data_IF_955194926470
#
_entry.id   IF_955194926470
#
_cell.length_a   1.000
_cell.length_b   1.000
_cell.length_c   1.000
_cell.angle_alpha   90.00
_cell.angle_beta   90.00
_cell.angle_gamma   90.00
#
_symmetry.space_group_name_H-M   'P 1'
#
loop_
_entity.id
_entity.type
_entity.pdbx_description
1 polymer ?
#
# COMPACT_ATOMS: atom_id res chain seq x y z
N UNK A 1 -24.88 3.52 -5.68
CA UNK A 1 -24.13 3.88 -6.93
C UNK A 1 -22.42 3.50 -7.05
N UNK A 2 -22.74 1.77 -6.51
CA UNK A 2 -20.86 1.46 -6.43
C UNK A 2 -21.08 -0.06 -6.51
N UNK A 3 -21.50 -0.37 -7.94
CA UNK A 3 -21.04 -1.51 -8.48
C UNK A 3 -19.82 -1.79 -9.29
N UNK A 4 -19.89 -0.53 -9.67
CA UNK A 4 -18.41 -0.30 -10.70
C UNK A 4 -17.33 -0.20 -10.00
N UNK A 5 -17.52 0.44 -8.88
CA UNK A 5 -15.95 0.17 -8.30
C UNK A 5 -15.49 -0.96 -7.75
N UNK A 6 -16.62 -2.03 -7.41
CA UNK A 6 -16.21 -3.29 -6.82
C UNK A 6 -15.59 -4.41 -7.67
N UNK A 7 -15.99 -3.54 -9.41
CA UNK A 7 -15.47 -4.48 -10.46
C UNK A 7 -14.00 -4.13 -10.79
N UNK A 8 -13.62 -2.78 -10.74
CA UNK A 8 -12.94 -2.39 -11.25
C UNK A 8 -11.73 -2.58 -9.79
N UNK A 9 -11.95 -2.75 -8.67
CA UNK A 9 -10.59 -3.21 -7.78
C UNK A 9 -10.35 -4.54 -7.52
N UNK A 10 -11.64 -5.67 -8.30
CA UNK A 10 -11.28 -6.88 -8.60
C UNK A 10 -10.40 -7.13 -9.20
N UNK A 11 -9.94 -6.23 -10.48
CA UNK A 11 -9.45 -5.98 -11.60
C UNK A 11 -8.28 -5.56 -11.23
N UNK A 12 -8.14 -4.97 -10.16
CA UNK A 12 -6.64 -4.62 -9.76
C UNK A 12 -5.98 -5.42 -8.83
N UNK A 13 -6.88 -6.32 -8.02
CA UNK A 13 -5.71 -7.47 -7.49
C UNK A 13 -5.66 -8.43 -8.24
N UNK A 14 -6.53 -8.91 -9.40
CA UNK A 14 -6.41 -9.49 -9.77
C UNK A 14 -4.87 -9.80 -10.54
N UNK A 15 -4.43 -8.45 -11.46
CA UNK A 15 -3.41 -8.17 -11.70
C UNK A 15 -1.96 -8.29 -11.39
N UNK A 16 -1.82 -8.22 -9.83
CA UNK A 16 -1.11 -8.16 -9.14
C UNK A 16 -0.74 -9.55 -8.52
N UNK A 17 -1.88 -10.74 -9.25
CA UNK A 17 -1.84 -12.19 -8.72
C UNK A 17 -0.71 -12.55 -9.40
N UNK A 18 -0.29 -12.73 -11.33
CA UNK A 18 -0.04 -13.53 -11.73
C UNK A 18 1.42 -12.93 -12.61
N UNK A 19 1.23 -11.70 -12.97
CA UNK A 19 1.98 -11.05 -13.52
C UNK A 19 3.45 -10.37 -12.89
N UNK A 20 3.12 -9.98 -12.25
CA UNK A 20 3.55 -8.38 -11.58
C UNK A 20 4.85 -8.71 -9.72
N UNK A 21 4.02 -10.15 -9.19
CA UNK A 21 4.54 -10.72 -7.94
C UNK A 21 5.57 -10.68 -8.51
N UNK A 22 6.78 -11.20 -9.34
CA UNK A 22 8.23 -10.91 -9.76
C UNK A 22 8.95 -9.91 -9.81
N UNK A 23 8.14 -8.53 -10.45
CA UNK A 23 8.47 -7.64 -10.53
C UNK A 23 8.62 -6.80 -9.39
N UNK A 24 7.51 -6.98 -8.17
CA UNK A 24 7.51 -6.63 -7.39
C UNK A 24 8.67 -6.65 -6.14
N UNK A 25 8.91 -7.49 -6.15
CA UNK A 25 10.65 -7.88 -5.25
C UNK A 25 11.53 -7.46 -5.81
N UNK A 26 11.95 -6.52 -7.24
CA UNK A 26 12.73 -6.36 -7.91
C UNK A 26 13.46 -4.99 -6.93
N UNK A 27 14.60 -5.33 -6.91
CA UNK A 27 15.80 -4.70 -6.17
C UNK A 27 15.64 -3.22 -6.08
N UNK A 28 15.27 -2.93 -7.32
CA UNK A 28 14.59 -0.88 -7.91
C UNK A 28 13.53 -0.62 -7.09
N UNK A 29 12.39 -1.80 -6.70
CA UNK A 29 11.33 -1.31 -6.09
C UNK A 29 11.23 -1.33 -5.13
N UNK A 30 12.32 -1.86 -4.20
CA UNK A 30 12.37 -2.25 -3.32
C UNK A 30 13.50 -0.71 -2.56
N UNK A 31 14.04 -0.20 -3.52
CA UNK A 31 14.70 1.14 -3.21
C UNK A 31 14.82 2.05 -3.50
N UNK A 32 13.91 2.50 -4.22
CA UNK A 32 13.20 3.64 -4.91
C UNK A 32 12.14 4.46 -4.45
N UNK A 33 11.63 5.13 -3.99
CA UNK A 33 10.28 5.82 -3.79
C UNK A 33 10.20 5.28 -2.70
N UNK A 34 9.03 4.67 -2.93
CA UNK A 34 7.73 3.72 -1.77
C UNK A 34 8.18 2.56 -1.04
N UNK A 35 9.89 1.95 -2.01
CA UNK A 35 10.33 0.74 -0.86
C UNK A 35 11.18 1.62 -0.28
N UNK A 36 11.89 2.73 -0.26
CA UNK A 36 12.87 3.27 0.86
C UNK A 36 11.60 3.05 1.90
N UNK A 37 10.80 4.48 1.39
CA UNK A 37 9.84 4.63 2.83
C UNK A 37 9.08 3.16 3.19
N UNK A 38 9.33 2.15 2.69
CA UNK A 38 8.37 0.65 3.84
C UNK A 38 9.72 0.46 4.36
N UNK A 39 10.67 0.39 4.16
CA UNK A 39 11.76 -0.09 4.85
C UNK A 39 12.11 1.09 5.72
N UNK A 40 11.90 2.17 5.79
CA UNK A 40 12.36 2.99 6.87
C UNK A 40 10.93 3.01 7.84
N UNK A 41 9.84 2.73 7.67
CA UNK A 41 8.66 2.35 8.12
C UNK A 41 8.91 1.22 8.94
N UNK A 42 9.44 -0.23 8.12
CA UNK A 42 9.35 -1.35 8.81
C UNK A 42 10.39 -1.59 9.90
N UNK A 43 11.61 -0.67 9.28
CA UNK A 43 12.45 -0.74 10.87
C UNK A 43 12.49 -0.17 12.22
N UNK A 44 10.97 1.23 11.76
CA UNK A 44 10.51 1.67 13.15
C UNK A 44 9.86 1.43 14.04
N UNK A 45 8.68 -0.03 13.58
CA UNK A 45 8.16 -0.70 14.17
C UNK A 45 9.05 -1.60 15.25
N UNK A 46 7.80 -1.08 16.34
CA UNK A 46 8.29 -1.52 17.81
C UNK A 46 7.11 -2.88 18.12
N UNK A 47 7.76 -3.69 18.39
CA UNK A 47 7.05 -4.88 19.17
C UNK A 47 6.87 -5.12 20.85
N UNK A 48 5.67 -4.70 21.53
CA UNK A 48 5.94 -4.75 23.18
C UNK A 48 5.83 -6.76 23.01
N UNK A 49 6.23 -6.50 24.28
CA UNK A 49 6.20 -8.13 24.70
C UNK A 49 4.61 -8.89 24.92
N UNK A 50 3.73 -7.98 24.97
CA UNK A 50 2.46 -8.28 24.83
C UNK A 50 1.82 -8.77 23.31
N UNK A 51 2.53 -8.40 22.59
CA UNK A 51 2.19 -8.41 21.11
C UNK A 51 2.39 -10.02 20.62
N UNK A 52 2.13 -10.95 21.18
CA UNK A 52 1.97 -12.05 20.85
C UNK A 52 1.76 -12.33 19.37
N UNK A 53 0.43 -11.98 19.12
CA UNK A 53 0.42 -12.23 17.37
C UNK A 53 0.30 -10.70 16.73
N UNK A 54 0.87 -10.91 15.94
CA UNK A 54 1.50 -9.62 15.00
C UNK A 54 0.72 -10.13 13.22
N UNK A 55 -0.05 -9.38 12.95
CA UNK A 55 -0.66 -9.14 11.38
C UNK A 55 -0.36 -8.20 10.53
N UNK A 56 -0.13 -8.89 9.15
CA UNK A 56 -0.01 -7.91 8.17
C UNK A 56 -0.56 -7.99 7.04
N UNK A 57 -1.66 -6.92 7.05
CA UNK A 57 -2.99 -6.83 6.02
C UNK A 57 -2.37 -6.11 5.28
N UNK A 58 -2.40 -6.66 4.11
CA UNK A 58 -2.09 -6.73 2.62
C UNK A 58 -0.62 -6.86 2.15
N UNK A 59 -0.27 -7.94 2.78
CA UNK A 59 1.35 -8.41 3.07
C UNK A 59 2.06 -8.47 1.62
N UNK A 60 1.51 -8.70 0.85
CA UNK A 60 1.78 -9.05 -1.00
C UNK A 60 2.68 -10.26 -0.55
N UNK A 61 3.89 -9.78 -1.01
CA UNK A 61 5.25 -10.86 -0.78
C UNK A 61 5.72 -11.18 0.16
N UNK A 62 4.91 -10.64 1.42
CA UNK A 62 5.60 -11.03 2.90
C UNK A 62 7.03 -9.64 2.85
N UNK A 63 6.92 -8.34 2.24
CA UNK A 63 8.29 -7.76 2.35
C UNK A 63 8.06 -7.36 3.56
N UNK A 64 7.27 -6.87 3.95
CA UNK A 64 7.76 -5.95 5.55
C UNK A 64 8.12 -7.10 6.85
N UNK A 65 7.87 -8.69 6.29
CA UNK A 65 8.83 -10.05 7.36
C UNK A 65 9.84 -10.21 6.92
N UNK A 66 10.05 -9.84 5.57
CA UNK A 66 11.75 -9.86 4.90
C UNK A 66 12.75 -9.06 5.46
N UNK A 67 11.98 -7.64 5.70
CA UNK A 67 12.79 -6.54 6.28
C UNK A 67 13.14 -7.28 7.84
N UNK A 68 12.14 -7.31 8.23
CA UNK A 68 12.24 -8.04 9.86
C UNK A 68 12.85 -8.90 10.16
N UNK A 69 13.14 -9.98 8.91
CA UNK A 69 13.49 -11.44 9.17
C UNK A 69 14.23 -11.78 10.72
N UNK A 70 15.37 -10.95 10.25
CA UNK A 70 17.02 -11.34 11.32
C UNK A 70 16.29 -11.18 12.53
N UNK A 71 15.73 -9.96 12.67
CA UNK A 71 15.35 -9.63 14.03
C UNK A 71 13.95 -10.18 14.66
N UNK A 72 13.36 -10.52 13.93
CA UNK A 72 12.17 -11.79 14.64
C UNK A 72 11.89 -13.22 14.17
N UNK A 73 13.26 -13.95 13.41
CA UNK A 73 13.37 -15.52 12.99
C UNK A 73 13.32 -15.95 14.31
N UNK A 74 14.33 -15.95 15.34
CA UNK A 74 13.90 -16.33 16.43
C UNK A 74 12.86 -16.16 17.81
N UNK A 75 11.69 -15.05 17.08
CA UNK A 75 10.74 -14.58 18.28
C UNK A 75 9.58 -15.77 18.28
N UNK A 76 9.13 -16.10 19.68
CA UNK A 76 8.15 -16.59 19.82
C UNK A 76 6.82 -16.06 19.41
N UNK A 77 6.34 -15.12 18.81
CA UNK A 77 4.98 -14.24 17.97
C UNK A 77 4.86 -15.16 16.83
N UNK A 78 3.88 -15.36 16.90
CA UNK A 78 3.32 -15.73 15.49
C UNK A 78 2.90 -14.62 14.35
N UNK A 79 3.47 -14.60 13.21
CA UNK A 79 3.53 -13.73 12.30
C UNK A 79 2.31 -14.31 11.27
N UNK A 80 1.42 -13.58 11.12
CA UNK A 80 0.51 -13.68 9.95
C UNK A 80 0.18 -13.01 9.06
N UNK A 81 0.34 -13.25 7.54
CA UNK A 81 0.07 -12.15 6.35
C UNK A 81 -0.77 -12.83 5.83
N UNK A 82 -2.23 -11.26 5.54
CA UNK A 82 -2.90 -11.91 4.78
C UNK A 82 -2.78 -11.07 3.28
N UNK A 83 -3.57 -11.53 2.09
CA UNK A 83 -3.00 -10.95 1.11
C UNK A 83 -4.53 -11.60 0.08
N UNK A 84 -5.12 -10.80 -0.93
CA UNK A 84 -6.16 -10.82 -1.66
C UNK A 84 -5.46 -11.85 -3.24
N UNK A 85 -4.24 -11.12 -3.48
CA UNK A 85 -3.80 -11.58 -4.37
C UNK A 85 -2.82 -12.80 -4.41
N UNK A 86 -3.56 -14.24 -4.68
CA UNK A 86 -2.83 -15.69 -4.75
C UNK A 86 -1.46 -15.59 -4.95
N UNK A 87 -1.03 -14.59 -6.12
CA UNK A 87 0.13 -14.94 -7.17
C UNK A 87 1.72 -14.51 -5.98
N UNK A 88 0.54 -13.48 -4.92
CA UNK A 88 2.34 -12.61 -4.39
C UNK A 88 1.63 -13.52 -2.83
N UNK A 89 0.56 -14.10 -2.37
CA UNK A 89 0.73 -14.64 -1.29
C UNK A 89 1.46 -15.81 -1.46
N UNK A 90 1.50 -16.84 -2.78
CA UNK A 90 2.16 -17.82 -2.75
C UNK A 90 3.77 -17.56 -2.93
N UNK A 91 3.94 -16.38 -3.47
CA UNK A 91 5.56 -16.09 -2.82
C UNK A 91 5.92 -15.84 -1.43
N UNK A 92 5.14 -15.28 -1.07
CA UNK A 92 5.48 -14.93 0.95
C UNK A 92 5.42 -16.66 1.12
N UNK A 93 4.30 -17.29 1.20
CA UNK A 93 4.53 -18.75 1.41
C UNK A 93 5.57 -19.40 1.63
N UNK A 94 6.21 -19.74 0.22
CA UNK A 94 7.69 -19.85 -0.23
C UNK A 94 8.41 -19.21 0.46
N UNK A 95 8.56 -18.23 0.73
CA UNK A 95 10.04 -17.22 1.26
C UNK A 95 9.72 -17.55 2.84
N UNK A 96 8.42 -17.95 3.45
CA UNK A 96 8.85 -18.25 4.88
C UNK A 96 8.71 -19.51 5.08
N UNK A 97 8.40 -20.34 4.31
CA UNK A 97 7.81 -22.31 4.51
C UNK A 97 8.84 -22.60 5.77
N UNK A 98 9.94 -22.12 5.70
CA UNK A 98 11.21 -22.87 7.26
C UNK A 98 11.03 -22.48 8.37
N UNK A 99 9.85 -21.79 8.21
CA UNK A 99 10.22 -20.81 9.85
C UNK A 99 8.71 -21.22 10.01
N UNK A 100 8.19 -21.98 11.34
CA UNK A 100 6.57 -21.83 11.95
C UNK A 100 5.94 -20.71 12.24
N UNK A 101 6.72 -19.87 12.80
CA UNK A 101 5.95 -18.93 13.43
C UNK A 101 5.18 -18.23 12.24
N UNK A 102 5.40 -18.38 10.67
CA UNK A 102 4.81 -17.40 9.72
C UNK A 102 3.79 -17.91 9.16
N UNK A 103 2.82 -17.55 9.50
CA UNK A 103 1.92 -17.80 8.37
C UNK A 103 0.78 -17.09 7.35
N UNK A 104 0.69 -17.37 6.18
CA UNK A 104 -0.46 -16.71 5.40
C UNK A 104 -1.35 -17.59 5.08
N UNK A 105 -2.22 -16.18 4.91
CA UNK A 105 -4.11 -16.42 4.45
C UNK A 105 -4.23 -15.43 3.34
N UNK A 106 -5.30 -16.18 2.23
CA UNK A 106 -5.90 -15.46 1.60
C UNK A 106 -7.07 -14.82 2.18
N UNK A 107 -7.06 -13.32 2.05
CA UNK A 107 -8.28 -12.42 2.50
C UNK A 107 -8.06 -11.04 2.03
N UNK A 108 -9.15 -10.10 2.55
CA UNK A 108 -8.84 -8.75 2.59
C UNK A 108 -9.04 -7.74 3.58
N UNK A 109 -8.96 -6.53 3.18
CA UNK A 109 -9.42 -6.05 4.45
C UNK A 109 -10.60 -5.80 4.97
N UNK A 110 -11.64 -5.83 4.07
CA UNK A 110 -13.16 -5.74 4.42
C UNK A 110 -13.64 -7.29 5.07
N UNK A 111 -12.87 -8.28 4.36
CA UNK A 111 -12.51 -9.40 5.46
C UNK A 111 -11.56 -10.37 5.88
N UNK A 112 -11.53 -10.22 6.96
CA UNK A 112 -10.03 -10.67 7.48
C UNK A 112 -10.12 -12.13 7.98
N UNK A 113 -9.51 -13.29 7.52
CA UNK A 113 -9.71 -14.81 7.91
C UNK A 113 -9.04 -15.18 9.24
N UNK A 114 -9.48 -14.04 10.18
CA UNK A 114 -8.36 -13.70 11.84
C UNK A 114 -9.60 -14.02 12.80
N UNK A 115 -10.03 -14.25 13.54
CA UNK A 115 -11.05 -14.76 14.73
C UNK A 115 -11.08 -13.20 15.73
N UNK A 116 -12.47 -12.73 15.90
CA UNK A 116 -12.61 -11.42 17.02
C UNK A 116 -11.65 -11.62 17.95
N UNK A 117 -11.07 -9.85 17.91
CA UNK A 117 -9.93 -9.90 19.19
C UNK A 117 -8.56 -11.02 19.70
N UNK A 118 -8.13 -11.52 18.25
CA UNK A 118 -6.94 -12.05 18.03
C UNK A 118 -5.88 -11.81 17.90
N UNK A 119 -5.65 -10.22 17.62
CA UNK A 119 -4.24 -10.18 16.85
C UNK A 119 -3.93 -8.72 18.20
N UNK A 120 -2.89 -9.11 18.69
CA UNK A 120 -2.11 -7.89 19.20
C UNK A 120 -1.72 -6.24 18.82
N UNK A 121 -0.93 -6.99 17.63
CA UNK A 121 -0.44 -5.93 16.66
C UNK A 121 -1.18 -6.10 15.05
N UNK A 122 -1.45 -5.10 14.73
CA UNK A 122 -1.95 -5.07 13.23
C UNK A 122 -0.62 -3.99 12.39
N UNK A 123 -0.42 -4.66 11.49
CA UNK A 123 1.09 -3.64 10.55
C UNK A 123 -0.16 -3.78 8.51
N UNK A 124 0.62 -2.63 8.37
CA UNK A 124 0.29 -2.48 7.12
C UNK A 124 0.92 -1.51 6.09
N UNK A 125 1.49 -1.85 5.11
CA UNK A 125 2.23 -1.32 4.16
C UNK A 125 2.10 -1.12 2.94
N UNK A 126 1.47 0.45 2.07
CA UNK A 126 0.77 0.39 1.09
C UNK A 126 -0.08 -0.11 0.08
N UNK A 127 -1.43 -1.05 1.53
CA UNK A 127 -2.17 -1.56 1.24
C UNK A 127 -3.55 -0.93 1.19
N UNK A 128 -3.81 -0.21 2.77
CA UNK A 128 -4.68 0.51 2.84
C UNK A 128 -5.56 1.02 1.50
N UNK A 129 -5.27 1.46 0.61
CA UNK A 129 -5.29 2.81 -0.38
C UNK A 129 -5.91 2.09 -1.42
N UNK A 130 -5.95 0.82 -1.17
CA UNK A 130 -6.42 -0.20 -2.65
C UNK A 130 -7.55 -0.85 -1.99
N UNK A 131 -8.19 -0.21 -1.01
CA UNK A 131 -9.49 -0.74 -0.01
C UNK A 131 -10.83 -0.44 -1.05
N UNK A 132 -11.84 -0.99 -1.60
CA UNK A 132 -13.03 -0.77 -1.99
C UNK A 132 -13.53 0.69 -0.85
N UNK A 133 -13.69 -0.04 0.32
CA UNK A 133 -14.24 0.45 1.38
C UNK A 133 -13.10 0.84 2.95
N UNK A 134 -12.92 2.18 3.05
CA UNK A 134 -12.31 2.21 4.35
C UNK A 134 -12.76 2.14 5.62
N UNK A 135 -14.52 2.34 5.41
CA UNK A 135 -15.11 1.96 6.34
C UNK A 135 -15.39 0.84 6.96
N UNK A 136 -15.57 -0.27 5.78
CA UNK A 136 -15.77 -1.93 5.95
C UNK A 136 -14.51 -2.11 6.87
N UNK A 137 -13.10 -1.28 5.79
CA UNK A 137 -11.57 -2.12 6.00
C UNK A 137 -11.50 -1.62 7.73
N UNK A 138 -11.79 -0.54 8.24
CA UNK A 138 -11.58 0.05 9.54
C UNK A 138 -12.41 -0.65 10.50
N UNK A 139 -13.64 -1.13 10.08
CA UNK A 139 -14.27 -2.14 10.63
C UNK A 139 -13.67 -3.32 11.12
N UNK A 140 -13.20 -3.88 10.22
CA UNK A 140 -12.33 -5.27 10.07
C UNK A 140 -11.06 -5.04 10.92
N UNK A 141 -10.14 -4.42 10.74
CA UNK A 141 -9.37 -4.33 12.28
C UNK A 141 -9.41 -4.06 13.19
N UNK A 142 -10.94 -3.64 13.48
CA UNK A 142 -10.98 -3.38 15.04
C UNK A 142 -11.92 -4.37 15.53
N UNK A 143 -12.21 -5.30 14.85
CA UNK A 143 -13.19 -6.53 14.90
C UNK A 143 -11.78 -7.44 15.23
N UNK A 144 -10.90 -7.99 14.63
CA UNK A 144 -9.91 -8.96 14.78
C UNK A 144 -8.51 -7.64 15.85
N UNK A 145 -8.67 -6.96 16.31
CA UNK A 145 -7.66 -6.59 16.84
C UNK A 145 -8.27 -6.48 18.36
N UNK A 146 -7.20 -6.97 19.23
CA UNK A 146 -7.74 -7.43 20.76
C UNK A 146 -7.82 -5.50 21.19
N UNK A 147 -8.49 -5.84 22.37
CA UNK A 147 -8.35 -4.48 23.19
C UNK A 147 -7.76 -3.38 23.95
N UNK A 148 -6.48 -4.14 23.77
CA UNK A 148 -4.97 -3.84 24.86
C UNK A 148 -4.18 -3.62 23.25
N UNK A 149 -4.71 -4.26 22.16
CA UNK A 149 -4.07 -4.17 20.63
C UNK A 149 -3.72 -2.61 19.84
N UNK A 150 -2.64 -2.82 19.33
CA UNK A 150 -2.17 -1.67 18.34
C UNK A 150 -2.06 -1.63 17.00
N UNK A 151 -2.06 -0.55 16.02
CA UNK A 151 -1.87 -0.40 14.52
C UNK A 151 -0.67 0.54 14.21
N UNK A 152 -0.48 -0.51 13.24
CA UNK A 152 0.52 0.48 12.41
C UNK A 152 0.83 0.76 11.44
N UNK A 153 0.12 1.78 10.39
CA UNK A 153 0.11 1.61 8.73
C UNK A 153 0.60 2.30 8.12
N UNK A 154 1.05 2.15 6.89
CA UNK A 154 1.50 3.12 5.85
C UNK A 154 0.56 3.20 5.14
N UNK A 155 0.40 4.45 4.37
CA UNK A 155 -0.48 4.10 3.21
C UNK A 155 -0.07 5.67 2.16
N UNK A 156 -0.87 5.56 0.97
CA UNK A 156 -0.30 7.10 0.30
C UNK A 156 -1.28 7.76 0.71
N UNK A 157 -1.13 9.43 0.48
CA UNK A 157 -1.46 10.57 0.81
C UNK A 157 -2.77 10.70 -0.69
N UNK A 158 -3.50 11.58 0.22
CA UNK A 158 -4.45 12.53 -1.26
C UNK A 158 -3.22 13.57 -1.89
N UNK A 159 -2.10 14.03 -1.61
CA UNK A 159 -1.43 14.90 -2.65
C UNK A 159 -0.29 13.98 -3.11
N UNK A 160 -0.59 12.53 -2.58
CA UNK A 160 0.58 12.19 -3.05
C UNK A 160 1.34 11.89 -4.67
N UNK A 161 1.78 12.78 -5.37
CA UNK A 161 2.68 12.83 -6.29
C UNK A 161 1.62 13.08 -7.40
N UNK A 162 1.01 14.64 -6.16
CA UNK A 162 0.49 15.60 -7.41
C UNK A 162 1.07 15.99 -8.79
N UNK A 163 2.11 16.78 -8.27
CA UNK A 163 2.93 17.42 -9.41
C UNK A 163 3.20 16.27 -10.58
N UNK A 164 4.20 15.28 -10.05
CA UNK A 164 4.22 14.33 -11.40
C UNK A 164 2.89 13.65 -12.07
N UNK A 165 1.88 13.72 -11.43
CA UNK A 165 0.49 13.28 -12.00
C UNK A 165 0.36 14.24 -13.10
N UNK A 166 0.65 15.50 -13.30
CA UNK A 166 -0.03 16.42 -14.40
C UNK A 166 0.27 16.20 -14.96
N UNK A 167 1.96 15.83 -15.89
CA UNK A 167 2.42 15.82 -17.00
C UNK A 167 2.08 14.56 -17.46
N UNK A 168 1.81 14.04 -16.59
CA UNK A 168 1.26 11.95 -16.97
C UNK A 168 -0.57 12.60 -17.39
N UNK A 169 -1.24 12.97 -16.82
CA UNK A 169 -2.51 13.10 -17.29
C UNK A 169 -2.52 13.92 -19.05
N UNK A 170 -1.62 15.13 -19.23
CA UNK A 170 -1.54 15.67 -20.52
C UNK A 170 -1.18 14.59 -21.27
N UNK A 171 0.10 13.74 -20.94
CA UNK A 171 0.47 12.78 -22.06
C UNK A 171 -0.76 11.83 -22.01
N UNK A 172 -1.50 11.41 -21.52
CA UNK A 172 -2.62 10.24 -21.13
C UNK A 172 -4.16 11.02 -22.10
N UNK A 173 -3.88 12.08 -22.13
CA UNK A 173 -5.31 12.74 -22.77
C UNK A 173 -5.05 12.46 -24.04
N UNK A 174 -3.53 12.40 -25.06
CA UNK A 174 -3.69 12.26 -26.52
C UNK A 174 -3.89 10.57 -26.61
N UNK A 175 -4.03 9.99 -25.86
CA UNK A 175 -4.47 8.47 -26.30
C UNK A 175 -5.31 7.88 -25.83
N UNK A 176 -6.00 8.58 -24.17
CA UNK A 176 -6.90 7.56 -23.70
C UNK A 176 -8.51 8.58 -23.46
N UNK A 177 -9.42 8.16 -23.60
CA UNK A 177 -10.71 8.88 -23.49
C UNK A 177 -11.05 9.30 -22.22
N UNK A 178 -11.47 10.61 -21.50
CA UNK A 178 -12.42 11.09 -20.18
C UNK A 178 -12.32 9.62 -19.50
N UNK A 179 -13.62 8.89 -20.12
CA UNK A 179 -13.50 7.54 -19.52
C UNK A 179 -12.65 6.38 -18.58
N UNK A 180 -12.07 6.29 -19.61
CA UNK A 180 -10.58 5.47 -19.36
C UNK A 180 -9.50 6.07 -17.89
N UNK A 181 -9.45 7.30 -18.20
CA UNK A 181 -8.67 8.28 -17.60
C UNK A 181 -9.30 8.39 -16.28
N UNK A 182 -10.47 8.74 -15.81
CA UNK A 182 -11.58 8.47 -14.51
C UNK A 182 -11.57 7.10 -14.13
N UNK A 183 -11.39 6.29 -14.63
CA UNK A 183 -11.21 4.76 -14.25
C UNK A 183 -9.73 4.57 -13.44
N UNK A 184 -8.81 5.41 -14.42
CA UNK A 184 -7.57 5.17 -13.49
C UNK A 184 -7.58 5.52 -12.58
N UNK A 185 -7.99 6.95 -12.49
CA UNK A 185 -8.05 7.77 -11.09
C UNK A 185 -8.91 7.05 -9.54
N UNK A 186 -9.66 6.47 -10.42
CA UNK A 186 -10.73 5.95 -9.29
C UNK A 186 -10.22 4.38 -8.63
N UNK A 187 -8.74 3.97 -8.76
CA UNK A 187 -8.37 2.88 -8.68
C UNK A 187 -8.06 2.79 -6.75
N UNK A 188 -7.62 4.03 -5.95
CA UNK A 188 -7.22 3.90 -5.23
C UNK A 188 -8.09 5.25 -4.14
N UNK A 189 -7.65 4.54 -2.86
CA UNK A 189 -8.32 5.76 -1.86
C UNK A 189 -7.24 6.28 -1.47
N UNK A 190 -7.77 8.08 -1.89
CA UNK A 190 -6.59 8.79 -1.27
C UNK A 190 -7.09 9.69 -0.33
N UNK A 191 -6.80 9.53 0.55
CA UNK A 191 -7.23 10.66 2.09
C UNK A 191 -6.28 11.29 2.45
N UNK A 192 -7.14 12.66 3.03
CA UNK A 192 -5.94 13.57 3.97
C UNK A 192 -6.08 13.26 5.51
N UNK A 193 -5.02 13.27 6.38
CA UNK A 193 -4.84 12.88 7.70
C UNK A 193 -6.05 13.27 8.29
N UNK A 194 -6.56 13.77 7.77
CA UNK A 194 -8.40 14.87 9.17
C UNK A 194 -9.53 13.78 7.96
N UNK A 195 -9.57 13.37 6.82
CA UNK A 195 -9.85 11.73 6.45
C UNK A 195 -9.86 11.00 7.07
N UNK A 196 -8.72 10.29 7.13
CA UNK A 196 -8.27 9.04 7.51
C UNK A 196 -9.06 8.73 9.25
N UNK A 197 -8.55 10.23 10.11
CA UNK A 197 -8.64 10.35 11.50
C UNK A 197 -10.41 9.81 11.67
N UNK A 198 -10.98 10.80 10.92
CA UNK A 198 -12.78 10.76 11.00
C UNK A 198 -12.98 9.35 10.94
N UNK A 199 -12.59 8.24 9.76
CA UNK A 199 -12.87 6.72 9.31
C UNK A 199 -12.58 6.20 10.35
N UNK A 200 -10.99 6.29 11.56
CA UNK A 200 -11.16 5.72 12.84
C UNK A 200 -11.75 5.92 13.71
N UNK A 201 -12.28 7.24 14.19
CA UNK A 201 -13.01 7.53 14.91
C UNK A 201 -14.58 7.20 15.56
N UNK A 202 -14.74 6.61 13.94
CA UNK A 202 -16.02 5.79 14.01
C UNK A 202 -16.25 4.73 14.57
N UNK A 203 -14.98 3.89 14.84
CA UNK A 203 -14.90 2.61 15.01
C UNK A 203 -13.98 2.70 16.35
N UNK A 204 -13.05 3.09 16.63
CA UNK A 204 -12.50 3.81 18.07
C UNK A 204 -12.68 4.83 19.05
N UNK A 205 -12.65 4.58 20.14
CA UNK A 205 -13.10 5.53 20.85
C UNK A 205 -11.56 6.72 21.27
N UNK A 206 -11.59 7.23 19.94
CA UNK A 206 -10.08 8.29 20.46
C UNK A 206 -10.19 9.29 21.76
N UNK A 207 -11.58 9.60 22.38
CA UNK A 207 -11.56 10.21 23.67
C UNK A 207 -11.24 9.55 24.75
N UNK A 208 -11.60 8.01 25.00
CA UNK A 208 -11.36 7.57 26.29
C UNK A 208 -10.28 6.29 26.03
N UNK A 209 -10.35 5.58 24.97
CA UNK A 209 -9.61 4.53 24.97
C UNK A 209 -8.84 4.19 24.46
N UNK A 210 -8.32 5.00 23.21
CA UNK A 210 -7.05 5.37 21.99
C UNK A 210 -6.64 6.56 21.45
N UNK A 211 -5.27 6.54 21.78
CA UNK A 211 -4.71 7.64 21.01
C UNK A 211 -4.43 7.62 19.76
N UNK A 212 -5.08 8.48 18.33
CA UNK A 212 -4.76 7.72 17.58
C UNK A 212 -3.46 9.31 17.05
N UNK A 213 -2.37 8.62 16.17
CA UNK A 213 -1.53 9.68 15.58
C UNK A 213 -1.22 9.24 13.90
N UNK A 214 -1.46 10.77 13.30
CA UNK A 214 -1.54 10.49 11.83
C UNK A 214 -0.69 11.43 11.13
N UNK A 215 0.62 10.91 11.08
CA UNK A 215 1.92 11.99 10.49
C UNK A 215 1.53 11.85 8.91
N UNK A 216 1.80 13.12 8.06
CA UNK A 216 2.01 12.93 6.92
C UNK A 216 3.41 13.43 6.66
N UNK A 217 4.02 12.69 6.16
CA UNK A 217 5.37 12.51 5.92
C UNK A 217 5.58 13.00 4.10
N UNK A 218 6.35 14.11 4.18
CA UNK A 218 6.36 14.81 2.31
C UNK A 218 7.92 14.66 2.27
N UNK A 219 8.14 14.15 0.85
CA UNK A 219 9.71 13.94 0.37
C UNK A 219 9.65 14.12 -0.91
N UNK A 220 10.55 14.94 -1.53
CA UNK A 220 10.30 15.16 -2.95
C UNK A 220 11.66 14.45 -3.11
N UNK A 221 11.20 13.25 -4.12
CA UNK A 221 12.51 12.45 -5.09
C UNK A 221 12.78 12.73 -6.13
N UNK A 222 13.87 12.56 -6.54
CA UNK A 222 14.26 13.13 -7.95
C UNK A 222 15.02 11.96 -8.35
N UNK A 223 14.22 11.97 -9.81
CA UNK A 223 14.86 10.45 -10.48
C UNK A 223 14.95 10.88 -12.26
N UNK A 224 15.52 9.63 -13.18
CA UNK A 224 15.51 10.12 -14.97
C UNK A 224 14.10 9.40 -14.95
N UNK A 225 13.62 9.74 -16.03
CA UNK A 225 12.85 9.65 -16.87
C UNK A 225 12.60 7.40 -16.55
N UNK A 226 13.52 7.08 -17.06
CA UNK A 226 13.73 5.57 -16.55
C UNK A 226 13.49 4.97 -15.52
N UNK A 227 14.13 5.43 -14.38
CA UNK A 227 14.06 5.10 -13.00
C UNK A 227 12.58 5.33 -12.58
N UNK A 228 12.10 6.66 -12.96
CA UNK A 228 10.49 6.43 -12.57
C UNK A 228 10.14 6.10 -13.29
N UNK A 229 9.98 5.15 -14.58
CA UNK A 229 9.31 4.43 -15.34
C UNK A 229 9.07 2.80 -15.01
N UNK A 230 10.13 2.41 -14.29
CA UNK A 230 10.34 1.42 -13.63
C UNK A 230 8.97 0.72 -12.75
N UNK A 231 8.82 1.76 -11.33
CA UNK A 231 7.80 1.45 -10.90
C UNK A 231 6.77 2.10 -11.11
N UNK A 232 6.79 3.23 -11.97
CA UNK A 232 4.90 3.81 -12.45
C UNK A 232 4.78 2.80 -13.08
N UNK A 233 5.07 1.66 -14.42
CA UNK A 233 4.61 0.98 -15.29
C UNK A 233 3.98 -0.29 -14.42
N UNK A 234 5.19 -0.77 -13.27
CA UNK A 234 4.36 -1.81 -12.29
C UNK A 234 2.77 -1.67 -11.73
N UNK A 235 2.72 -0.06 -11.26
CA UNK A 235 1.38 -0.37 -10.93
C UNK A 235 0.48 1.02 -11.60
N UNK A 236 0.56 1.41 -13.01
CA UNK A 236 0.09 1.27 -13.93
C UNK A 236 -0.33 0.62 -15.15
N UNK A 237 0.21 -0.69 -15.19
CA UNK A 237 -0.02 -1.60 -16.62
C UNK A 237 -1.57 -1.94 -16.95
N UNK A 238 -2.26 -1.53 -16.42
CA UNK A 238 -3.91 -1.66 -16.34
C UNK A 238 -4.02 0.04 -17.25
N UNK A 239 -3.02 1.01 -17.41
CA UNK A 239 -3.74 2.36 -17.98
C UNK A 239 -2.93 1.79 -19.36
N UNK A 240 -1.48 1.35 -19.16
CA UNK A 240 -1.14 1.01 -20.80
C UNK A 240 -1.27 0.12 -21.29
N UNK A 241 -2.14 -1.04 -20.44
CA UNK A 241 -2.62 -1.98 -21.76
C UNK A 241 -3.94 -1.89 -22.12
N UNK A 242 -4.51 -0.56 -21.88
CA UNK A 242 -5.81 0.45 -22.77
C UNK A 242 -5.29 1.06 -23.65
N UNK A 243 -3.91 1.29 -23.76
CA UNK A 243 -3.39 2.55 -25.29
C UNK A 243 -3.10 1.88 -26.09
N UNK A 244 -3.80 2.29 -27.29
CA UNK A 244 -2.84 1.14 -28.70
C UNK A 244 -1.74 1.13 -29.28
N UNK A 245 -0.86 2.58 -29.02
CA UNK A 245 0.32 2.66 -29.65
C UNK A 245 1.21 3.13 -27.97
N UNK A 246 1.73 1.84 -27.54
CA UNK A 246 2.55 1.99 -26.21
C UNK A 246 3.74 2.70 -26.41
N UNK A 247 4.46 2.69 -28.09
CA UNK A 247 5.83 3.80 -28.17
C UNK A 247 5.29 5.25 -28.43
N UNK A 248 4.57 5.05 -28.80
CA UNK A 248 4.45 6.65 -29.04
C UNK A 248 3.66 7.67 -27.50
N UNK A 249 2.49 6.88 -26.87
CA UNK A 249 2.33 6.76 -25.61
C UNK A 249 3.71 7.45 -24.24
N UNK A 250 4.53 6.19 -24.79
CA UNK A 250 6.10 6.44 -23.93
C UNK A 250 7.03 7.37 -24.54
N UNK A 251 6.34 8.13 -25.68
CA UNK A 251 7.27 8.93 -25.90
C UNK A 251 6.54 10.62 -25.51
N UNK A 252 5.34 10.49 -25.82
CA UNK A 252 4.84 11.55 -25.12
C UNK A 252 4.72 11.69 -23.53
N UNK A 253 4.61 10.60 -22.76
CA UNK A 253 5.51 10.29 -21.19
C UNK A 253 6.52 11.37 -20.99
N UNK A 254 7.67 10.94 -21.79
CA UNK A 254 8.75 11.53 -22.13
C UNK A 254 8.68 12.46 -22.00
N UNK A 255 8.28 13.90 -23.00
CA UNK A 255 8.17 14.93 -23.37
C UNK A 255 7.30 15.72 -22.49
N UNK A 256 6.40 15.08 -21.70
CA UNK A 256 5.67 15.76 -21.13
C UNK A 256 6.38 15.74 -19.29
N UNK A 257 6.84 14.82 -18.92
CA UNK A 257 7.75 14.82 -17.72
C UNK A 257 8.96 15.68 -17.84
N UNK A 258 9.62 15.94 -19.12
CA UNK A 258 10.28 17.00 -19.28
C UNK A 258 9.90 18.36 -18.92
N UNK A 259 8.66 18.15 -18.90
CA UNK A 259 7.97 20.04 -18.56
C UNK A 259 8.46 20.44 -17.23
N UNK A 260 8.67 19.46 -15.55
CA UNK A 260 8.60 19.45 -15.25
C UNK A 260 10.08 19.10 -14.17
N UNK A 261 10.69 18.65 -15.61
CA UNK A 261 12.50 18.19 -15.12
C UNK A 261 13.37 19.45 -14.34
N UNK A 262 14.27 19.07 -13.37
CA UNK A 262 15.51 20.29 -13.06
C UNK A 262 16.46 19.39 -12.98
N UNK A 263 17.48 20.49 -13.08
CA UNK A 263 19.04 19.99 -12.69
C UNK A 263 19.07 18.71 -11.73
N UNK A 264 18.47 18.70 -10.68
CA UNK A 264 18.54 17.28 -10.00
C UNK A 264 17.61 15.73 -10.59
N UNK A 265 16.95 16.21 -11.42
CA UNK A 265 16.01 15.00 -12.23
C UNK A 265 14.88 15.87 -12.34
N UNK A 266 13.35 14.86 -12.56
CA UNK A 266 12.28 14.70 -12.97
C UNK A 266 11.64 14.81 -11.08
N UNK A 267 11.48 15.42 -10.71
CA UNK A 267 10.91 15.47 -8.97
C UNK A 267 9.27 14.48 -9.33
N UNK A 268 9.58 13.89 -8.07
CA UNK A 268 8.25 13.30 -7.63
C UNK A 268 7.56 13.62 -6.16
N UNK A 269 6.39 14.47 -6.03
CA UNK A 269 6.48 14.67 -4.66
C UNK A 269 5.80 13.65 -3.78
N UNK A 270 6.52 12.65 -2.88
CA UNK A 270 5.62 11.69 -2.05
C UNK A 270 5.35 12.14 -1.14
N UNK A 271 4.09 11.89 -0.53
CA UNK A 271 3.11 12.27 0.20
C UNK A 271 2.55 10.72 0.98
N UNK A 272 2.99 10.60 2.08
CA UNK A 272 2.58 8.95 2.70
C UNK A 272 1.82 9.08 4.42
N UNK A 273 0.90 8.80 4.51
CA UNK A 273 0.09 9.05 5.94
C UNK A 273 0.81 7.26 6.73
N UNK A 274 1.26 7.70 7.60
CA UNK A 274 2.23 7.12 9.22
C UNK A 274 0.82 7.33 9.97
N UNK A 275 -0.13 5.99 10.27
CA UNK A 275 -1.38 6.06 11.21
C UNK A 275 -1.01 4.81 11.95
N UNK A 276 -0.77 5.61 13.07
CA UNK A 276 -0.10 4.67 14.64
C UNK A 276 -1.39 4.72 15.74
N UNK A 277 -2.25 3.80 15.77
CA UNK A 277 -3.21 3.76 16.77
C UNK A 277 -2.91 2.83 18.15
N UNK A 278 -3.41 3.43 19.28
CA UNK A 278 -2.37 2.50 20.45
C UNK A 278 -3.26 2.86 21.54
N UNK A 279 -3.59 1.69 22.66
CA UNK A 279 -4.34 1.64 24.07
C UNK A 279 -3.93 2.64 24.69
N UNK A 280 -4.41 3.68 25.83
CA UNK A 280 -3.98 4.69 26.01
C UNK A 280 -4.08 4.08 27.40
N UNK A 281 -2.85 4.29 28.20
CA UNK A 281 -2.48 3.65 29.45
C UNK A 281 -3.55 4.12 30.38
#
# INVERSE_FOLDING_TARGET
MDTNNKYLKKETVSNYSSRNANHYDDPMNKNFVYGEMTVNFVNQLNFEDKDNVVADIGCGTGFAYDILYEKIKDDKRKFIGVEPAKGMLDLAVEKFKSNENFSFQEGTFAKIPLEDNSVDKIISTLALHWVPSLDDSIKELKRVLKPNGSIDIMMTAKDDGEGFKKPIIVAMQKHLNFKQIMKASALSQRVSPTHIQNYFSKEFDLENDYTLNVDNIKKIIYGNFEEHMKWWKARSEQIISEVENKDQFMNDLKESLKTIETDQGIPFDLSILHIKLKRKK
#
